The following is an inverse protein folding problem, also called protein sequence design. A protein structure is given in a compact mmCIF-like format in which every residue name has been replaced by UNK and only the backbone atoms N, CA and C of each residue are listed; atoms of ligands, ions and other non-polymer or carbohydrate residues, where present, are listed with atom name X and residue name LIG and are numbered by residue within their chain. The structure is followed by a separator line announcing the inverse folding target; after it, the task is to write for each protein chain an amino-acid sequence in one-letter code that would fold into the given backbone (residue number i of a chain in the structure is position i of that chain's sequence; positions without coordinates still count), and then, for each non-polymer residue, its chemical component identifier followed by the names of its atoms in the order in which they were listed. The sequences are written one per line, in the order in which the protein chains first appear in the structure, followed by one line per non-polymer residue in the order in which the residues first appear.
data_IF_974162127001
#
_entry.id   IF_974162127001
#
_cell.length_a   1.000
_cell.length_b   1.000
_cell.length_c   1.000
_cell.angle_alpha   90.00
_cell.angle_beta   90.00
_cell.angle_gamma   90.00
#
_symmetry.space_group_name_H-M   'P 1'
#
loop_
_entity.id
_entity.type
_entity.pdbx_description
1 polymer ?
2 non-polymer ?
3 water ?
#
# COMPACT_ATOMS: atom_id res chain seq x y z
N UNK A 22 -26.34 -7.75 -12.61
CA UNK A 22 -25.33 -7.47 -13.60
C UNK A 22 -25.84 -6.56 -14.71
N UNK A 23 -25.26 -5.37 -14.80
CA UNK A 23 -25.62 -4.43 -15.85
C UNK A 23 -24.41 -3.58 -16.18
N UNK A 24 -24.40 -3.03 -17.38
CA UNK A 24 -23.29 -2.21 -17.85
C UNK A 24 -23.81 -0.90 -18.38
N UNK A 25 -23.15 0.19 -18.02
CA UNK A 25 -23.42 1.48 -18.64
C UNK A 25 -22.25 2.02 -19.43
N UNK A 26 -21.11 1.33 -19.42
CA UNK A 26 -19.95 1.72 -20.20
C UNK A 26 -19.07 0.49 -20.39
N UNK A 27 -18.20 0.49 -21.39
CA UNK A 27 -17.31 -0.66 -21.59
C UNK A 27 -16.40 -0.89 -20.39
N UNK A 28 -15.98 -2.15 -20.23
CA UNK A 28 -15.16 -2.51 -19.08
C UNK A 28 -14.44 -3.82 -19.37
N UNK A 29 -13.26 -3.97 -18.76
CA UNK A 29 -12.54 -5.24 -18.82
C UNK A 29 -12.28 -5.80 -17.41
N UNK A 30 -13.06 -5.36 -16.43
CA UNK A 30 -12.88 -5.76 -15.04
C UNK A 30 -13.48 -7.14 -14.83
N UNK A 31 -12.73 -8.02 -14.18
CA UNK A 31 -13.22 -9.35 -13.79
C UNK A 31 -13.44 -9.35 -12.28
N UNK A 32 -14.64 -9.77 -11.85
CA UNK A 32 -14.93 -9.91 -10.42
C UNK A 32 -14.78 -11.36 -10.01
N UNK A 33 -14.15 -11.59 -8.86
CA UNK A 33 -14.01 -12.94 -8.31
C UNK A 33 -14.87 -13.06 -7.05
N UNK A 34 -15.71 -14.08 -7.00
CA UNK A 34 -16.63 -14.25 -5.88
C UNK A 34 -16.29 -15.45 -5.02
N UNK A 35 -15.14 -16.09 -5.27
CA UNK A 35 -14.70 -17.15 -4.38
C UNK A 35 -13.19 -17.02 -4.19
N UNK A 36 -12.75 -17.38 -2.97
CA UNK A 36 -11.32 -17.30 -2.66
C UNK A 36 -10.51 -18.26 -3.53
N UNK A 37 -11.05 -19.46 -3.78
CA UNK A 37 -10.35 -20.43 -4.61
C UNK A 37 -10.14 -19.89 -6.03
N UNK A 38 -11.19 -19.29 -6.60
CA UNK A 38 -11.08 -18.75 -7.95
C UNK A 38 -10.06 -17.62 -8.03
N UNK A 39 -10.01 -16.77 -7.01
CA UNK A 39 -8.97 -15.75 -6.96
C UNK A 39 -7.57 -16.37 -6.85
N UNK A 40 -7.42 -17.35 -5.94
CA UNK A 40 -6.11 -17.94 -5.72
C UNK A 40 -5.56 -18.60 -6.98
N UNK A 41 -6.43 -19.22 -7.78
CA UNK A 41 -5.96 -19.83 -9.02
C UNK A 41 -5.56 -18.78 -10.04
N UNK A 42 -6.36 -17.71 -10.16
CA UNK A 42 -5.97 -16.59 -11.01
C UNK A 42 -4.65 -15.96 -10.54
N UNK A 43 -4.47 -15.86 -9.23
CA UNK A 43 -3.25 -15.24 -8.71
C UNK A 43 -2.03 -16.11 -9.01
N UNK A 44 -2.19 -17.43 -8.86
CA UNK A 44 -1.08 -18.34 -9.09
C UNK A 44 -0.65 -18.31 -10.56
N UNK A 45 -1.61 -18.25 -11.48
CA UNK A 45 -1.27 -18.14 -12.91
C UNK A 45 -0.54 -16.83 -13.18
N UNK A 46 -0.95 -15.76 -12.50
CA UNK A 46 -0.34 -14.44 -12.70
C UNK A 46 1.08 -14.37 -12.13
N UNK A 47 1.40 -15.19 -11.13
CA UNK A 47 2.71 -15.14 -10.48
C UNK A 47 3.85 -15.23 -11.49
N UNK A 48 3.66 -16.03 -12.56
CA UNK A 48 4.69 -16.31 -13.54
C UNK A 48 4.67 -15.35 -14.73
N UNK A 49 3.68 -14.47 -14.80
CA UNK A 49 3.52 -13.56 -15.94
C UNK A 49 4.10 -12.19 -15.63
N UNK A 50 4.83 -11.63 -16.61
CA UNK A 50 5.38 -10.28 -16.48
C UNK A 50 4.31 -9.27 -16.92
N UNK A 51 3.25 -9.22 -16.11
CA UNK A 51 2.02 -8.49 -16.43
C UNK A 51 1.52 -7.81 -15.16
N UNK A 52 1.11 -6.55 -15.29
CA UNK A 52 0.60 -5.79 -14.14
C UNK A 52 -0.84 -6.19 -13.85
N UNK A 53 -1.16 -6.39 -12.57
CA UNK A 53 -2.53 -6.67 -12.14
C UNK A 53 -2.94 -5.55 -11.21
N UNK A 54 -4.14 -4.99 -11.43
CA UNK A 54 -4.73 -4.02 -10.52
C UNK A 54 -5.88 -4.72 -9.80
N UNK A 55 -5.77 -4.81 -8.47
CA UNK A 55 -6.80 -5.45 -7.64
C UNK A 55 -7.56 -4.34 -6.93
N UNK A 56 -8.85 -4.23 -7.22
CA UNK A 56 -9.76 -3.26 -6.60
C UNK A 56 -10.49 -3.98 -5.48
N UNK A 57 -10.10 -3.67 -4.23
CA UNK A 57 -10.79 -4.16 -3.04
C UNK A 57 -11.95 -3.21 -2.72
N UNK A 58 -13.17 -3.72 -2.82
CA UNK A 58 -14.36 -2.89 -2.72
C UNK A 58 -15.31 -3.47 -1.69
N UNK A 59 -16.36 -2.69 -1.34
CA UNK A 59 -17.48 -3.19 -0.56
C UNK A 59 -18.78 -2.72 -1.21
N UNK A 60 -19.82 -3.56 -1.13
CA UNK A 60 -21.09 -3.22 -1.76
C UNK A 60 -21.69 -1.97 -1.15
N UNK A 61 -21.42 -1.73 0.13
CA UNK A 61 -22.03 -0.59 0.82
C UNK A 61 -21.21 0.69 0.70
N UNK A 62 -20.03 0.65 0.07
CA UNK A 62 -19.08 1.75 0.14
C UNK A 62 -19.34 2.75 -0.97
N UNK A 63 -19.69 3.98 -0.58
CA UNK A 63 -20.02 5.03 -1.53
C UNK A 63 -18.91 5.36 -2.51
N UNK A 64 -17.72 5.67 -1.99
CA UNK A 64 -16.59 5.98 -2.88
C UNK A 64 -16.27 4.86 -3.86
N UNK A 65 -16.39 3.60 -3.44
CA UNK A 65 -16.26 2.48 -4.37
C UNK A 65 -17.23 2.64 -5.53
N UNK A 66 -18.49 2.93 -5.24
CA UNK A 66 -19.49 3.01 -6.30
C UNK A 66 -19.21 4.18 -7.22
N UNK A 67 -18.75 5.31 -6.67
CA UNK A 67 -18.37 6.47 -7.48
C UNK A 67 -17.20 6.17 -8.40
N UNK A 68 -16.29 5.29 -7.99
CA UNK A 68 -15.12 5.02 -8.81
C UNK A 68 -15.40 4.03 -9.93
N UNK A 69 -16.52 3.30 -9.87
CA UNK A 69 -16.76 2.23 -10.83
C UNK A 69 -16.69 2.68 -12.29
N UNK A 70 -17.33 3.78 -12.70
CA UNK A 70 -17.15 4.20 -14.10
C UNK A 70 -15.73 4.57 -14.43
N UNK A 71 -14.99 5.12 -13.47
CA UNK A 71 -13.60 5.54 -13.69
C UNK A 71 -12.71 4.32 -13.89
N UNK A 72 -12.85 3.32 -13.02
CA UNK A 72 -12.10 2.07 -13.16
C UNK A 72 -12.49 1.32 -14.44
N UNK A 73 -13.80 1.29 -14.77
CA UNK A 73 -14.22 0.62 -16.01
C UNK A 73 -13.57 1.26 -17.22
N UNK A 74 -13.62 2.59 -17.32
CA UNK A 74 -12.93 3.30 -18.39
C UNK A 74 -11.42 3.04 -18.39
N UNK A 75 -10.80 3.07 -17.21
CA UNK A 75 -9.37 2.74 -17.12
C UNK A 75 -9.09 1.35 -17.67
N UNK A 76 -9.95 0.38 -17.37
CA UNK A 76 -9.66 -0.99 -17.77
C UNK A 76 -9.81 -1.15 -19.28
N UNK A 77 -10.67 -0.33 -19.89
CA UNK A 77 -10.85 -0.36 -21.33
C UNK A 77 -9.75 0.40 -22.06
N UNK A 78 -9.01 1.25 -21.36
CA UNK A 78 -7.88 1.98 -21.92
C UNK A 78 -6.58 1.21 -21.77
N UNK A 79 -6.27 0.78 -20.55
CA UNK A 79 -5.04 0.03 -20.27
C UNK A 79 -5.31 -1.46 -20.45
N UNK A 80 -5.52 -1.83 -21.72
CA UNK A 80 -5.86 -3.20 -22.08
C UNK A 80 -4.70 -4.18 -21.90
N UNK A 81 -3.48 -3.71 -21.67
CA UNK A 81 -2.35 -4.57 -21.32
C UNK A 81 -2.24 -4.84 -19.82
N UNK A 82 -3.18 -4.31 -19.03
CA UNK A 82 -3.20 -4.47 -17.58
C UNK A 82 -4.44 -5.29 -17.22
N UNK A 83 -4.29 -6.20 -16.27
CA UNK A 83 -5.38 -7.04 -15.78
C UNK A 83 -6.06 -6.33 -14.59
N UNK A 84 -7.36 -6.04 -14.72
CA UNK A 84 -8.13 -5.42 -13.64
C UNK A 84 -9.06 -6.44 -13.00
N UNK A 85 -9.00 -6.54 -11.67
CA UNK A 85 -9.69 -7.56 -10.88
C UNK A 85 -10.46 -6.83 -9.78
N UNK A 86 -11.65 -7.34 -9.44
CA UNK A 86 -12.48 -6.74 -8.40
C UNK A 86 -12.81 -7.77 -7.33
N UNK A 87 -12.55 -7.42 -6.07
CA UNK A 87 -12.71 -8.35 -4.96
C UNK A 87 -13.50 -7.65 -3.87
N UNK A 88 -14.59 -8.28 -3.42
CA UNK A 88 -15.41 -7.73 -2.35
C UNK A 88 -14.83 -8.12 -0.99
N UNK A 89 -14.67 -7.13 -0.11
CA UNK A 89 -13.93 -7.40 1.13
C UNK A 89 -14.75 -8.16 2.17
N UNK A 90 -16.07 -8.22 2.01
CA UNK A 90 -16.87 -9.07 2.87
C UNK A 90 -16.95 -10.50 2.36
N UNK A 91 -17.17 -10.64 1.05
CA UNK A 91 -17.22 -11.96 0.43
C UNK A 91 -15.88 -12.68 0.56
N UNK A 92 -14.79 -12.00 0.25
CA UNK A 92 -13.46 -12.58 0.33
C UNK A 92 -12.68 -11.89 1.44
N UNK A 93 -13.21 -11.93 2.67
CA UNK A 93 -12.55 -11.27 3.78
C UNK A 93 -11.18 -11.87 4.06
N UNK A 94 -11.00 -13.17 3.76
CA UNK A 94 -9.67 -13.76 3.94
C UNK A 94 -8.65 -13.12 3.01
N UNK A 95 -9.03 -12.86 1.76
CA UNK A 95 -8.09 -12.22 0.83
C UNK A 95 -7.80 -10.80 1.27
N UNK A 96 -8.83 -10.03 1.67
CA UNK A 96 -8.61 -8.68 2.14
C UNK A 96 -7.69 -8.64 3.35
N UNK A 97 -7.88 -9.56 4.30
CA UNK A 97 -7.02 -9.54 5.48
C UNK A 97 -5.59 -9.94 5.12
N UNK A 98 -5.42 -10.83 4.14
CA UNK A 98 -4.08 -11.24 3.71
C UNK A 98 -3.27 -10.03 3.23
N UNK A 99 -3.91 -9.11 2.53
CA UNK A 99 -3.25 -7.94 1.98
C UNK A 99 -3.41 -6.70 2.88
N UNK A 100 -3.97 -6.87 4.07
CA UNK A 100 -4.03 -5.77 5.03
C UNK A 100 -4.91 -4.62 4.61
N UNK A 101 -6.00 -4.88 3.88
CA UNK A 101 -6.90 -3.82 3.45
C UNK A 101 -7.65 -3.29 4.65
N UNK A 102 -7.60 -1.97 4.87
CA UNK A 102 -8.21 -1.34 6.04
C UNK A 102 -9.25 -0.28 5.69
N UNK A 103 -9.42 0.06 4.43
CA UNK A 103 -10.37 1.06 3.97
C UNK A 103 -10.60 0.82 2.48
N UNK A 104 -11.74 1.28 1.98
CA UNK A 104 -12.10 0.97 0.60
C UNK A 104 -12.45 2.24 -0.16
N UNK A 105 -12.19 2.29 -1.48
CA UNK A 105 -11.50 1.23 -2.24
C UNK A 105 -10.03 1.24 -1.96
N UNK A 106 -9.41 0.06 -1.99
CA UNK A 106 -7.95 -0.05 -2.01
C UNK A 106 -7.55 -0.72 -3.32
N UNK A 107 -6.67 -0.06 -4.07
CA UNK A 107 -6.15 -0.60 -5.31
C UNK A 107 -4.75 -1.13 -5.06
N UNK A 108 -4.58 -2.42 -5.25
CA UNK A 108 -3.31 -3.10 -5.06
C UNK A 108 -2.71 -3.39 -6.43
N UNK A 109 -1.49 -2.93 -6.69
CA UNK A 109 -0.83 -3.19 -7.95
C UNK A 109 0.15 -4.33 -7.73
N UNK A 110 -0.02 -5.42 -8.48
CA UNK A 110 0.80 -6.62 -8.35
C UNK A 110 1.54 -6.88 -9.66
N UNK A 111 2.79 -7.34 -9.55
CA UNK A 111 3.49 -7.81 -10.73
C UNK A 111 4.37 -8.98 -10.33
N UNK A 112 4.30 -10.05 -11.12
CA UNK A 112 5.03 -11.30 -10.84
C UNK A 112 4.87 -11.73 -9.38
N UNK A 113 3.64 -11.58 -8.87
CA UNK A 113 3.26 -12.03 -7.56
C UNK A 113 3.61 -11.11 -6.41
N UNK A 114 4.19 -9.94 -6.68
CA UNK A 114 4.62 -9.01 -5.63
C UNK A 114 3.91 -7.68 -5.76
N UNK A 115 3.51 -7.11 -4.62
CA UNK A 115 2.95 -5.77 -4.63
C UNK A 115 4.02 -4.75 -5.01
N UNK A 116 3.72 -3.91 -6.00
CA UNK A 116 4.62 -2.87 -6.41
C UNK A 116 4.12 -1.46 -6.05
N UNK A 117 2.80 -1.27 -5.89
CA UNK A 117 2.24 0.01 -5.45
C UNK A 117 0.92 -0.25 -4.75
N UNK A 118 0.44 0.76 -4.02
CA UNK A 118 -0.89 0.69 -3.43
C UNK A 118 -1.54 2.07 -3.41
N UNK A 119 -2.83 2.14 -3.71
CA UNK A 119 -3.62 3.36 -3.57
C UNK A 119 -4.76 3.09 -2.60
N UNK A 120 -4.93 3.96 -1.60
CA UNK A 120 -6.04 3.80 -0.66
C UNK A 120 -6.97 5.00 -0.83
N UNK A 121 -8.18 4.74 -1.33
CA UNK A 121 -9.16 5.79 -1.56
C UNK A 121 -9.44 6.02 -3.03
N UNK A 122 -10.50 6.80 -3.28
CA UNK A 122 -10.99 7.08 -4.62
C UNK A 122 -10.12 8.16 -5.29
N UNK A 123 -8.89 7.77 -5.63
CA UNK A 123 -7.89 8.72 -6.12
C UNK A 123 -7.49 8.37 -7.54
N UNK A 124 -8.21 8.94 -8.52
CA UNK A 124 -8.03 8.55 -9.92
C UNK A 124 -6.63 8.85 -10.43
N UNK A 125 -6.12 10.06 -10.18
CA UNK A 125 -4.84 10.44 -10.77
C UNK A 125 -3.68 9.69 -10.14
N UNK A 126 -3.73 9.44 -8.84
CA UNK A 126 -2.68 8.67 -8.20
C UNK A 126 -2.65 7.25 -8.75
N UNK A 127 -3.82 6.65 -8.96
CA UNK A 127 -3.89 5.32 -9.51
C UNK A 127 -3.32 5.27 -10.93
N UNK A 128 -3.72 6.23 -11.77
CA UNK A 128 -3.24 6.22 -13.15
C UNK A 128 -1.74 6.39 -13.22
N UNK A 129 -1.19 7.27 -12.37
CA UNK A 129 0.26 7.45 -12.32
C UNK A 129 0.97 6.17 -11.93
N UNK A 130 0.46 5.47 -10.91
CA UNK A 130 1.12 4.26 -10.46
C UNK A 130 1.00 3.13 -11.49
N UNK A 131 -0.10 3.06 -12.25
CA UNK A 131 -0.23 2.05 -13.31
C UNK A 131 0.82 2.30 -14.40
N UNK A 132 0.93 3.54 -14.86
CA UNK A 132 1.87 3.86 -15.93
C UNK A 132 3.31 3.58 -15.54
N UNK A 133 3.60 3.59 -14.24
CA UNK A 133 4.95 3.34 -13.75
C UNK A 133 5.35 1.88 -13.90
N UNK A 134 4.37 0.98 -14.05
CA UNK A 134 4.63 -0.45 -13.98
C UNK A 134 3.99 -1.23 -15.12
N UNK A 135 3.29 -0.57 -16.03
CA UNK A 135 2.59 -1.30 -17.09
C UNK A 135 3.56 -1.93 -18.09
N UNK A 136 4.77 -1.39 -18.22
CA UNK A 136 5.77 -1.95 -19.12
C UNK A 136 7.04 -2.31 -18.36
N UNK A 137 7.91 -3.06 -19.04
CA UNK A 137 9.16 -3.53 -18.44
C UNK A 137 10.06 -2.36 -18.02
N UNK B 22 22.07 -1.08 19.46
CA UNK B 22 22.53 -0.28 20.56
C UNK B 22 23.71 0.61 20.20
N UNK B 23 23.71 1.15 18.99
CA UNK B 23 24.73 2.12 18.58
C UNK B 23 24.19 2.95 17.45
N UNK B 24 24.75 4.16 17.30
CA UNK B 24 24.33 5.11 16.27
C UNK B 24 25.54 5.60 15.51
N UNK B 25 25.36 5.84 14.21
CA UNK B 25 26.42 6.41 13.38
C UNK B 25 26.12 7.79 12.84
N UNK B 26 24.90 8.31 13.00
CA UNK B 26 24.59 9.65 12.51
C UNK B 26 23.33 10.12 13.22
N UNK B 27 23.09 11.44 13.24
CA UNK B 27 21.89 11.94 13.91
C UNK B 27 20.63 11.35 13.31
N UNK B 28 19.61 11.21 14.16
CA UNK B 28 18.36 10.61 13.71
C UNK B 28 17.28 11.05 14.67
N UNK B 29 16.03 11.14 14.16
CA UNK B 29 14.87 11.26 15.02
C UNK B 29 13.91 10.08 14.84
N UNK B 30 14.41 8.97 14.30
CA UNK B 30 13.58 7.79 14.09
C UNK B 30 13.32 7.12 15.42
N UNK B 31 12.06 6.78 15.68
CA UNK B 31 11.69 6.06 16.88
C UNK B 31 11.46 4.61 16.52
N UNK B 32 12.25 3.72 17.11
CA UNK B 32 12.07 2.29 16.92
C UNK B 32 11.17 1.74 18.01
N UNK B 33 10.16 0.99 17.62
CA UNK B 33 9.26 0.32 18.56
C UNK B 33 9.56 -1.16 18.52
N UNK B 34 9.84 -1.74 19.69
CA UNK B 34 10.10 -3.16 19.82
C UNK B 34 8.97 -3.92 20.49
N UNK B 35 7.83 -3.26 20.75
CA UNK B 35 6.63 -3.95 21.20
C UNK B 35 5.44 -3.47 20.37
N UNK B 36 4.55 -4.41 20.02
CA UNK B 36 3.35 -4.04 19.27
C UNK B 36 2.49 -3.07 20.06
N UNK B 37 2.50 -3.18 21.39
CA UNK B 37 1.67 -2.32 22.23
C UNK B 37 2.13 -0.87 22.14
N UNK B 38 3.44 -0.63 22.30
CA UNK B 38 3.92 0.74 22.24
C UNK B 38 3.71 1.35 20.85
N UNK B 39 3.85 0.55 19.79
CA UNK B 39 3.46 1.05 18.47
C UNK B 39 1.99 1.45 18.43
N UNK B 40 1.12 0.57 18.96
CA UNK B 40 -0.31 0.82 18.89
C UNK B 40 -0.71 2.05 19.70
N UNK B 41 -0.07 2.28 20.84
CA UNK B 41 -0.38 3.49 21.60
C UNK B 41 0.08 4.74 20.87
N UNK B 42 1.24 4.66 20.23
CA UNK B 42 1.71 5.78 19.43
C UNK B 42 0.80 6.02 18.23
N UNK B 43 0.39 4.94 17.56
CA UNK B 43 -0.54 5.07 16.43
C UNK B 43 -1.86 5.66 16.89
N UNK B 44 -2.36 5.21 18.04
CA UNK B 44 -3.66 5.66 18.52
C UNK B 44 -3.65 7.15 18.82
N UNK B 45 -2.58 7.64 19.46
CA UNK B 45 -2.44 9.07 19.70
C UNK B 45 -2.36 9.85 18.40
N UNK B 46 -1.70 9.28 17.38
CA UNK B 46 -1.57 9.94 16.08
C UNK B 46 -2.90 10.11 15.37
N UNK B 47 -3.90 9.31 15.70
CA UNK B 47 -5.18 9.42 14.99
C UNK B 47 -5.83 10.80 15.20
N UNK B 48 -5.54 11.46 16.32
CA UNK B 48 -6.09 12.80 16.57
C UNK B 48 -5.16 13.91 16.10
N UNK B 49 -4.02 13.58 15.52
CA UNK B 49 -3.03 14.58 15.11
C UNK B 49 -3.01 14.74 13.60
N UNK B 50 -2.99 16.01 13.18
CA UNK B 50 -2.86 16.39 11.79
C UNK B 50 -1.38 16.46 11.42
N UNK B 51 -0.71 15.32 11.61
CA UNK B 51 0.74 15.21 11.48
C UNK B 51 1.03 14.01 10.59
N UNK B 52 2.04 14.13 9.72
CA UNK B 52 2.44 13.01 8.88
C UNK B 52 3.34 12.05 9.65
N UNK B 53 3.02 10.76 9.58
CA UNK B 53 3.87 9.68 10.10
C UNK B 53 4.47 8.95 8.92
N UNK B 54 5.76 8.64 9.02
CA UNK B 54 6.43 7.76 8.06
C UNK B 54 6.87 6.52 8.81
N UNK B 55 6.31 5.36 8.46
CA UNK B 55 6.63 4.10 9.12
C UNK B 55 7.50 3.27 8.17
N UNK B 56 8.73 3.01 8.60
CA UNK B 56 9.68 2.19 7.86
C UNK B 56 9.56 0.77 8.38
N UNK B 57 8.96 -0.12 7.57
CA UNK B 57 8.88 -1.54 7.90
C UNK B 57 10.15 -2.22 7.37
N UNK B 58 10.99 -2.69 8.28
CA UNK B 58 12.35 -3.15 7.96
C UNK B 58 12.56 -4.56 8.50
N UNK B 59 13.73 -5.14 8.18
CA UNK B 59 14.11 -6.44 8.70
C UNK B 59 15.59 -6.36 9.04
N UNK B 60 16.01 -7.02 10.12
CA UNK B 60 17.42 -6.97 10.50
C UNK B 60 18.30 -7.62 9.44
N UNK B 61 17.76 -8.59 8.71
CA UNK B 61 18.54 -9.33 7.70
C UNK B 61 18.49 -8.69 6.32
N UNK B 62 17.80 -7.56 6.16
CA UNK B 62 17.49 -7.01 4.84
C UNK B 62 18.54 -6.00 4.39
N UNK B 63 19.23 -6.32 3.28
CA UNK B 63 20.25 -5.47 2.72
C UNK B 63 19.78 -4.09 2.26
N UNK B 64 18.75 -4.03 1.42
CA UNK B 64 18.22 -2.71 1.04
C UNK B 64 17.78 -1.91 2.25
N UNK B 65 17.28 -2.57 3.30
CA UNK B 65 16.92 -1.85 4.52
C UNK B 65 18.13 -1.17 5.16
N UNK B 66 19.20 -1.93 5.38
CA UNK B 66 20.40 -1.39 6.00
C UNK B 66 21.01 -0.28 5.15
N UNK B 67 20.99 -0.45 3.83
CA UNK B 67 21.43 0.61 2.93
C UNK B 67 20.64 1.89 3.14
N UNK B 68 19.33 1.78 3.36
CA UNK B 68 18.50 2.98 3.51
C UNK B 68 18.70 3.69 4.83
N UNK B 69 19.28 3.03 5.84
CA UNK B 69 19.21 3.57 7.19
C UNK B 69 19.87 4.95 7.32
N UNK B 70 21.06 5.20 6.80
CA UNK B 70 21.61 6.57 6.93
C UNK B 70 20.78 7.60 6.20
N UNK B 71 20.15 7.22 5.08
CA UNK B 71 19.27 8.12 4.33
C UNK B 71 18.04 8.48 5.15
N UNK B 72 17.42 7.47 5.78
CA UNK B 72 16.21 7.72 6.55
C UNK B 72 16.53 8.51 7.80
N UNK B 73 17.68 8.23 8.41
CA UNK B 73 18.10 9.00 9.56
C UNK B 73 18.31 10.45 9.18
N UNK B 74 18.99 10.69 8.05
CA UNK B 74 19.21 12.05 7.59
C UNK B 74 17.89 12.75 7.28
N UNK B 75 16.95 12.04 6.64
CA UNK B 75 15.63 12.62 6.39
C UNK B 75 14.93 12.99 7.68
N UNK B 76 14.99 12.12 8.68
CA UNK B 76 14.27 12.36 9.93
C UNK B 76 14.83 13.56 10.69
N UNK B 77 16.13 13.82 10.53
CA UNK B 77 16.75 14.98 11.16
C UNK B 77 16.49 16.26 10.39
N UNK B 78 16.11 16.15 9.12
CA UNK B 78 15.75 17.29 8.28
C UNK B 78 14.27 17.65 8.44
N UNK B 79 13.39 16.68 8.20
CA UNK B 79 11.94 16.88 8.24
C UNK B 79 11.44 16.69 9.68
N UNK B 80 11.70 17.69 10.51
CA UNK B 80 11.46 17.52 11.94
C UNK B 80 9.99 17.67 12.33
N UNK B 81 9.16 18.20 11.44
CA UNK B 81 7.72 18.25 11.62
C UNK B 81 7.04 16.92 11.29
N UNK B 82 7.79 15.92 10.82
CA UNK B 82 7.26 14.62 10.45
C UNK B 82 7.74 13.59 11.46
N UNK B 83 6.85 12.64 11.79
CA UNK B 83 7.14 11.56 12.72
C UNK B 83 7.69 10.35 11.97
N UNK B 84 8.95 9.97 12.25
CA UNK B 84 9.58 8.81 11.61
C UNK B 84 9.63 7.64 12.60
N UNK B 85 9.11 6.48 12.18
CA UNK B 85 8.99 5.29 13.00
C UNK B 85 9.64 4.12 12.28
N UNK B 86 10.30 3.23 13.03
CA UNK B 86 10.87 2.01 12.47
C UNK B 86 10.26 0.79 13.14
N UNK B 87 9.76 -0.15 12.34
CA UNK B 87 9.18 -1.40 12.83
C UNK B 87 9.90 -2.55 12.16
N UNK B 88 10.45 -3.47 12.95
CA UNK B 88 11.07 -4.67 12.41
C UNK B 88 10.01 -5.74 12.17
N UNK B 89 9.89 -6.21 10.93
CA UNK B 89 8.76 -7.08 10.56
C UNK B 89 8.85 -8.45 11.20
N UNK B 90 10.03 -8.86 11.71
CA UNK B 90 10.10 -10.10 12.47
C UNK B 90 9.66 -9.89 13.90
N UNK B 91 10.16 -8.83 14.53
CA UNK B 91 9.79 -8.55 15.92
C UNK B 91 8.30 -8.28 16.04
N UNK B 92 7.77 -7.44 15.15
CA UNK B 92 6.37 -7.04 15.21
C UNK B 92 5.62 -7.56 14.00
N UNK B 93 5.61 -8.89 13.81
CA UNK B 93 5.01 -9.44 12.59
C UNK B 93 3.52 -9.21 12.56
N UNK B 94 2.86 -9.06 13.71
CA UNK B 94 1.43 -8.76 13.70
C UNK B 94 1.14 -7.39 13.08
N UNK B 95 1.99 -6.40 13.36
CA UNK B 95 1.81 -5.07 12.78
C UNK B 95 2.11 -5.09 11.29
N UNK B 96 3.20 -5.76 10.90
CA UNK B 96 3.48 -5.93 9.47
C UNK B 96 2.31 -6.58 8.75
N UNK B 97 1.72 -7.63 9.33
CA UNK B 97 0.59 -8.29 8.67
C UNK B 97 -0.62 -7.37 8.60
N UNK B 98 -0.80 -6.52 9.61
CA UNK B 98 -1.93 -5.61 9.67
C UNK B 98 -1.94 -4.65 8.47
N UNK B 99 -0.75 -4.22 8.04
CA UNK B 99 -0.64 -3.29 6.93
C UNK B 99 -0.26 -3.96 5.61
N UNK B 100 -0.31 -5.29 5.54
CA UNK B 100 -0.05 -5.98 4.29
C UNK B 100 1.37 -5.88 3.78
N UNK B 101 2.35 -5.78 4.66
CA UNK B 101 3.73 -5.64 4.23
C UNK B 101 4.27 -7.02 3.84
N UNK B 102 4.74 -7.13 2.60
CA UNK B 102 5.27 -8.39 2.08
C UNK B 102 6.74 -8.32 1.68
N UNK B 103 7.29 -7.14 1.46
CA UNK B 103 8.71 -6.97 1.16
C UNK B 103 9.19 -5.69 1.81
N UNK B 104 10.50 -5.62 2.01
CA UNK B 104 11.12 -4.59 2.82
C UNK B 104 12.28 -3.94 2.08
N UNK B 105 12.51 -2.64 2.28
CA UNK B 105 11.70 -1.79 3.16
C UNK B 105 10.43 -1.36 2.48
N UNK B 106 9.36 -1.22 3.26
CA UNK B 106 8.13 -0.60 2.82
C UNK B 106 7.90 0.59 3.73
N UNK B 107 7.65 1.77 3.13
CA UNK B 107 7.40 2.98 3.90
C UNK B 107 5.92 3.32 3.80
N UNK B 108 5.26 3.40 4.95
CA UNK B 108 3.84 3.73 5.04
C UNK B 108 3.67 5.16 5.53
N UNK B 109 2.97 5.99 4.77
CA UNK B 109 2.71 7.37 5.14
C UNK B 109 1.29 7.43 5.67
N UNK B 110 1.15 7.87 6.92
CA UNK B 110 -0.13 7.92 7.62
C UNK B 110 -0.41 9.34 8.07
N UNK B 111 -1.69 9.72 8.05
CA UNK B 111 -2.10 10.98 8.65
C UNK B 111 -3.51 10.83 9.21
N UNK B 112 -3.69 11.18 10.49
CA UNK B 112 -4.99 11.03 11.19
C UNK B 112 -5.53 9.60 11.08
N UNK B 113 -4.61 8.63 11.16
CA UNK B 113 -4.93 7.22 11.16
C UNK B 113 -5.25 6.61 9.82
N UNK B 114 -5.04 7.35 8.73
CA UNK B 114 -5.36 6.87 7.39
C UNK B 114 -4.12 6.82 6.54
N UNK B 115 -4.03 5.80 5.68
CA UNK B 115 -2.92 5.68 4.74
C UNK B 115 -3.07 6.70 3.62
N UNK B 116 -2.05 7.54 3.43
CA UNK B 116 -2.05 8.58 2.40
C UNK B 116 -1.01 8.35 1.31
N UNK B 117 -0.04 7.45 1.50
CA UNK B 117 0.87 7.04 0.45
C UNK B 117 1.58 5.79 0.92
N UNK B 118 2.29 5.13 -0.02
CA UNK B 118 3.13 4.00 0.33
C UNK B 118 4.28 3.91 -0.66
N UNK B 119 5.48 3.64 -0.15
CA UNK B 119 6.66 3.43 -0.97
C UNK B 119 7.12 1.99 -0.76
N UNK B 120 7.14 1.21 -1.82
CA UNK B 120 7.55 -0.20 -1.76
C UNK B 120 8.97 -0.29 -2.30
N UNK B 121 9.95 -0.45 -1.43
CA UNK B 121 11.33 -0.59 -1.84
C UNK B 121 12.19 0.58 -1.40
N UNK B 122 13.50 0.42 -1.60
CA UNK B 122 14.50 1.40 -1.15
C UNK B 122 14.63 2.54 -2.16
N UNK B 123 13.61 3.39 -2.20
CA UNK B 123 13.48 4.46 -3.20
C UNK B 123 13.52 5.83 -2.52
N UNK B 124 14.73 6.39 -2.32
CA UNK B 124 14.83 7.59 -1.48
C UNK B 124 14.21 8.82 -2.14
N UNK B 125 14.38 8.98 -3.46
CA UNK B 125 13.84 10.17 -4.11
C UNK B 125 12.31 10.14 -4.12
N UNK B 126 11.72 8.97 -4.43
CA UNK B 126 10.27 8.84 -4.34
C UNK B 126 9.77 9.12 -2.93
N UNK B 127 10.46 8.59 -1.91
CA UNK B 127 10.02 8.77 -0.53
C UNK B 127 10.05 10.25 -0.13
N UNK B 128 11.13 10.96 -0.49
CA UNK B 128 11.22 12.36 -0.09
C UNK B 128 10.18 13.21 -0.80
N UNK B 129 9.91 12.93 -2.09
CA UNK B 129 8.89 13.68 -2.80
C UNK B 129 7.50 13.46 -2.19
N UNK B 130 7.22 12.22 -1.78
CA UNK B 130 5.92 11.94 -1.18
C UNK B 130 5.78 12.56 0.21
N UNK B 131 6.88 12.60 0.99
CA UNK B 131 6.85 13.29 2.27
C UNK B 131 6.56 14.79 2.06
N UNK B 132 7.21 15.40 1.07
CA UNK B 132 6.98 16.82 0.80
C UNK B 132 5.54 17.09 0.42
N UNK B 133 4.94 16.18 -0.37
CA UNK B 133 3.56 16.35 -0.82
C UNK B 133 2.58 16.28 0.34
N UNK B 134 2.83 15.39 1.30
CA UNK B 134 1.83 15.08 2.31
C UNK B 134 2.12 15.64 3.70
N UNK B 135 3.21 16.38 3.88
CA UNK B 135 3.52 16.82 5.24
C UNK B 135 2.72 18.04 5.66
N UNK B 136 2.10 18.75 4.73
CA UNK B 136 1.18 19.81 5.10
C UNK B 136 -0.12 19.65 4.34
#
# INVERSE_FOLDING_TARGET
MGSYLSSLLGGGAAEAAEAESGSSSEPSRVIAFHSSNRWQLHFNSSKQLNKLIVVDFAATWCGPCKMMEPVINAMSAKYTDVDFVKIDVDELSDVAQEFGVQAMPTFLLLKQGKEVERVVGAKKDELEKKILKHREAPKFAASNYRTKFHVQ
MGSYLSSLLGGGAAEAAEAESGSSSEPSRVIAFHSSNRWQLHFNSSKQLNKLIVVDFAATWCGPCKMMEPVINAMSAKYTDVDFVKIDVDELSDVAQEFGVQAMPTFLLLKQGKEVERVVGAKKDELEKKILKHREAPKFAASNYRTKFHVQ
#
